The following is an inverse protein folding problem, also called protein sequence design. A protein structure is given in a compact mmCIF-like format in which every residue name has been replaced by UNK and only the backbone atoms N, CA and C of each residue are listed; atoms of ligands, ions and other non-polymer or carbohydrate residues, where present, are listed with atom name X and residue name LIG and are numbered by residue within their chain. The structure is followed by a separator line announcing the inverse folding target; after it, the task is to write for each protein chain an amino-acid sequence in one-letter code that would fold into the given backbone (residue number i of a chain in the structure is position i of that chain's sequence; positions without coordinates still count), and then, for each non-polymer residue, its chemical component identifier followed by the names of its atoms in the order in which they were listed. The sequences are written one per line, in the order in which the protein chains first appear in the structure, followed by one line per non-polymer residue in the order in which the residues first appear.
data_IF_018179018450
#
_entry.id   IF_018179018450
#
_cell.length_a   1.000
_cell.length_b   1.000
_cell.length_c   1.000
_cell.angle_alpha   90.00
_cell.angle_beta   90.00
_cell.angle_gamma   90.00
#
_symmetry.space_group_name_H-M   'P 1'
#
loop_
_entity.id
_entity.type
_entity.pdbx_description
1 polymer ?
#
# COMPACT_ATOMS: atom_id res chain seq x y z
N UNK A 1 -4.16 4.74 32.27
CA UNK A 1 -4.41 6.10 31.34
C UNK A 1 -2.69 6.38 31.15
N UNK A 2 -2.46 5.77 29.56
CA UNK A 2 -0.78 6.10 29.10
C UNK A 2 -1.32 6.83 28.03
N UNK A 3 -0.43 7.85 28.07
CA UNK A 3 -0.51 8.70 26.98
C UNK A 3 0.46 9.01 26.15
N UNK A 4 0.31 8.93 24.93
CA UNK A 4 1.56 9.40 23.71
C UNK A 4 2.15 8.45 23.41
N UNK A 5 2.13 7.65 22.10
CA UNK A 5 3.04 7.20 21.16
C UNK A 5 2.33 7.74 20.09
N UNK A 6 1.56 8.23 19.34
CA UNK A 6 0.92 9.13 18.05
C UNK A 6 1.90 10.09 17.15
N UNK A 7 3.13 9.66 17.23
CA UNK A 7 3.69 11.63 16.91
C UNK A 7 4.75 11.01 15.03
N UNK A 8 4.92 9.58 15.25
CA UNK A 8 5.74 9.60 14.15
C UNK A 8 5.68 9.03 12.50
N UNK A 9 4.19 8.22 12.78
CA UNK A 9 3.21 7.83 11.76
C UNK A 9 2.52 8.94 10.86
N UNK A 10 2.43 9.86 11.39
CA UNK A 10 1.78 11.02 10.39
C UNK A 10 2.77 12.57 9.81
N UNK A 11 4.07 12.14 10.14
CA UNK A 11 5.02 12.66 9.42
C UNK A 11 5.66 12.04 8.12
N UNK A 12 5.56 10.94 8.22
CA UNK A 12 5.30 10.25 6.73
C UNK A 12 4.62 9.97 5.39
N UNK A 13 3.60 10.21 6.23
CA UNK A 13 2.23 10.68 5.15
C UNK A 13 2.28 11.67 3.86
N UNK A 14 2.28 12.94 4.22
CA UNK A 14 2.72 13.92 3.59
C UNK A 14 4.04 13.75 2.67
N UNK A 15 5.14 12.54 3.07
CA UNK A 15 5.81 12.65 2.37
C UNK A 15 5.84 11.63 0.83
N UNK A 16 5.07 11.03 1.27
CA UNK A 16 5.08 9.35 0.42
C UNK A 16 3.57 9.89 -0.31
N UNK A 17 3.00 10.95 0.39
CA UNK A 17 1.73 11.57 -0.68
C UNK A 17 2.60 12.49 -1.78
N UNK A 18 3.16 12.95 -1.35
CA UNK A 18 4.83 14.34 -2.41
C UNK A 18 5.29 13.05 -3.34
N UNK A 19 5.68 12.33 -2.83
CA UNK A 19 6.24 11.08 -3.63
C UNK A 19 5.64 10.39 -4.52
N UNK A 20 3.89 9.50 -4.36
CA UNK A 20 3.20 9.35 -4.52
C UNK A 20 2.52 10.56 -5.72
N UNK A 21 2.38 11.77 -5.21
CA UNK A 21 1.53 12.57 -5.79
C UNK A 21 2.64 13.15 -7.22
N UNK A 22 4.38 13.58 -6.56
CA UNK A 22 5.28 13.45 -7.77
C UNK A 22 5.29 12.04 -9.17
N UNK A 23 5.11 11.30 -8.59
CA UNK A 23 5.00 9.99 -9.80
C UNK A 23 3.91 9.95 -10.66
N UNK A 24 2.74 9.97 -9.65
CA UNK A 24 1.16 10.27 -10.44
C UNK A 24 1.49 11.64 -11.37
N UNK A 25 2.34 12.76 -10.82
CA UNK A 25 2.25 13.72 -11.79
C UNK A 25 2.69 13.42 -13.08
N UNK A 26 3.52 12.77 -12.87
CA UNK A 26 4.76 12.50 -14.22
C UNK A 26 4.39 11.65 -15.36
N UNK A 27 3.22 10.84 -14.04
CA UNK A 27 2.25 9.56 -15.65
C UNK A 27 1.40 10.40 -15.84
N UNK A 28 0.90 11.15 -15.48
CA UNK A 28 -0.57 11.95 -15.89
C UNK A 28 -0.01 12.79 -17.32
N UNK A 29 1.02 12.99 -17.35
CA UNK A 29 1.70 13.84 -18.45
C UNK A 29 1.59 12.89 -20.05
N UNK A 30 1.78 11.27 -20.28
CA UNK A 30 1.78 11.05 -21.13
C UNK A 30 1.16 9.61 -20.98
N UNK A 31 0.38 9.23 -20.04
CA UNK A 31 0.39 7.43 -20.72
C UNK A 31 -1.02 6.83 -20.06
N UNK A 32 -2.01 7.61 -19.13
CA UNK A 32 -3.22 7.05 -18.51
C UNK A 32 -4.62 8.13 -19.02
N UNK A 33 -4.64 8.65 -19.81
CA UNK A 33 -5.80 9.32 -20.49
C UNK A 33 -7.22 8.31 -20.13
N UNK A 34 -7.51 6.99 -20.19
CA UNK A 34 -8.09 5.99 -20.43
C UNK A 34 -8.80 5.49 -18.62
N UNK A 35 -9.78 5.64 -18.45
CA UNK A 35 -10.30 5.06 -17.39
C UNK A 35 -10.05 3.54 -17.61
N UNK A 36 -9.76 3.20 -16.46
CA UNK A 36 -9.84 1.84 -16.02
C UNK A 36 -10.80 1.42 -16.33
N UNK A 37 -10.85 -0.09 -16.95
CA UNK A 37 -12.24 -1.18 -17.13
C UNK A 37 -12.53 -2.08 -15.68
N UNK A 38 -14.09 -2.18 -15.52
CA UNK A 38 -13.73 -2.87 -14.37
C UNK A 38 -13.54 -4.16 -14.04
N UNK A 39 -12.79 -4.62 -15.12
CA UNK A 39 -11.91 -5.98 -14.56
C UNK A 39 -10.57 -5.88 -14.81
N UNK A 40 -9.85 -4.31 -15.50
CA UNK A 40 -8.48 -4.05 -14.89
C UNK A 40 -8.74 -3.92 -13.81
N UNK A 41 -9.57 -3.21 -12.80
CA UNK A 41 -9.88 -2.47 -11.64
C UNK A 41 -10.13 -3.73 -10.57
N UNK A 42 -10.47 -4.88 -10.82
CA UNK A 42 -10.74 -6.73 -10.26
C UNK A 42 -9.42 -6.78 -10.01
N UNK A 43 -8.49 -6.92 -11.40
CA UNK A 43 -7.61 -7.22 -11.29
C UNK A 43 -6.26 -6.62 -10.53
N UNK A 44 -6.32 -5.36 -10.27
CA UNK A 44 -5.17 -4.82 -9.40
C UNK A 44 -5.28 -4.74 -7.97
N UNK A 45 -6.99 -4.88 -7.74
CA UNK A 45 -7.01 -5.22 -6.38
C UNK A 45 -6.73 -6.63 -5.82
N UNK A 46 -7.21 -8.10 -6.84
CA UNK A 46 -6.73 -8.88 -6.65
C UNK A 46 -5.23 -8.93 -6.44
N UNK A 47 -4.32 -8.14 -7.28
CA UNK A 47 -2.63 -8.41 -7.30
C UNK A 47 -2.65 -7.79 -5.72
N UNK A 48 -2.73 -6.80 -5.12
CA UNK A 48 -3.10 -6.16 -3.98
C UNK A 48 -2.75 -7.26 -2.67
N UNK A 49 -4.07 -8.18 -2.81
CA UNK A 49 -4.78 -8.96 -2.20
C UNK A 49 -3.15 -10.05 -2.08
N UNK A 50 -3.09 -10.09 -3.51
CA UNK A 50 -2.18 -11.34 -3.16
C UNK A 50 -0.72 -10.79 -2.50
N UNK A 51 -0.19 -9.66 -2.93
CA UNK A 51 0.62 -9.36 -1.84
C UNK A 51 0.81 -9.47 -0.46
N UNK A 52 -0.62 -9.13 0.31
CA UNK A 52 -0.78 -9.10 1.49
C UNK A 52 -1.18 -10.21 1.82
N UNK A 53 -1.04 -11.69 1.12
CA UNK A 53 -1.19 -12.78 1.39
C UNK A 53 -0.36 -13.35 1.20
N UNK A 54 1.08 -12.51 0.70
CA UNK A 54 2.59 -13.10 0.65
C UNK A 54 3.18 -12.57 1.54
N UNK A 55 2.64 -11.12 2.55
CA UNK A 55 3.05 -10.70 3.83
C UNK A 55 2.42 -11.45 5.01
N UNK A 56 1.46 -12.03 4.64
CA UNK A 56 0.90 -12.84 5.95
C UNK A 56 1.37 -14.43 5.96
N UNK A 57 2.37 -14.76 4.84
CA UNK A 57 3.10 -16.03 4.75
C UNK A 57 4.34 -15.98 5.47
N UNK A 58 4.89 -14.77 4.99
CA UNK A 58 6.10 -14.58 5.89
C UNK A 58 5.85 -14.41 7.57
N UNK A 59 4.98 -13.82 8.06
CA UNK A 59 4.44 -13.39 8.92
C UNK A 59 3.87 -14.42 9.91
N UNK A 60 3.57 -15.78 9.20
CA UNK A 60 3.42 -17.15 9.63
C UNK A 60 3.95 -17.61 9.31
N UNK A 61 5.45 -17.74 9.35
CA UNK A 61 6.46 -18.57 9.12
C UNK A 61 7.30 -18.20 10.02
N UNK A 62 7.12 -17.00 10.87
CA UNK A 62 8.20 -16.42 11.22
C UNK A 62 7.11 -15.61 12.56
N UNK A 63 6.36 -16.05 13.27
CA UNK A 63 5.21 -15.76 13.96
C UNK A 63 5.51 -14.80 15.32
N UNK A 64 6.76 -14.97 15.31
CA UNK A 64 7.28 -14.11 16.60
C UNK A 64 8.25 -13.06 16.01
N UNK A 65 7.82 -12.89 14.77
CA UNK A 65 8.50 -11.63 14.15
C UNK A 65 7.48 -10.30 13.50
N UNK A 66 7.62 -9.56 15.58
CA UNK A 66 6.57 -8.49 15.66
C UNK A 66 6.65 -7.72 14.60
N UNK A 67 7.80 -7.26 13.89
CA UNK A 67 8.10 -6.73 12.58
C UNK A 67 7.15 -6.64 11.29
N UNK A 68 7.30 -7.99 11.16
CA UNK A 68 6.42 -9.03 10.08
C UNK A 68 4.45 -8.57 10.18
N UNK A 69 4.74 -8.45 11.81
CA UNK A 69 2.90 -8.84 12.50
C UNK A 69 2.67 -7.30 12.12
N UNK A 70 3.25 -5.83 12.38
CA UNK A 70 3.11 -4.50 12.46
C UNK A 70 3.21 -4.29 10.78
N UNK A 71 4.39 -4.96 9.59
CA UNK A 71 3.88 -4.73 8.35
C UNK A 71 2.89 -5.21 7.50
N UNK A 72 2.49 -6.49 8.25
CA UNK A 72 1.52 -7.12 7.87
C UNK A 72 -0.22 -6.74 7.84
N UNK A 73 0.50 -5.91 9.56
CA UNK A 73 -1.08 -5.01 9.43
C UNK A 73 -1.05 -3.47 8.94
N UNK A 74 0.15 -3.01 8.55
CA UNK A 74 0.09 -2.26 7.91
C UNK A 74 -0.01 -2.12 5.89
N UNK A 75 0.24 -2.89 5.69
CA UNK A 75 -0.11 -3.76 3.97
C UNK A 75 -1.88 -4.44 3.86
N UNK A 76 -2.41 -4.58 5.37
CA UNK A 76 -3.74 -5.04 5.21
C UNK A 76 -4.49 -3.67 4.95
N UNK A 77 -4.40 -2.71 5.93
CA UNK A 77 -4.90 -1.28 5.74
C UNK A 77 -4.87 -0.78 4.85
N UNK A 78 -3.83 -0.37 4.47
CA UNK A 78 -3.34 0.12 2.39
C UNK A 78 -4.05 -0.61 1.72
N UNK A 79 -4.03 -1.98 1.39
CA UNK A 79 -4.77 -2.83 0.85
C UNK A 79 -6.36 -2.48 0.52
N UNK A 80 -7.00 -2.24 1.70
CA UNK A 80 -8.28 -2.44 2.01
C UNK A 80 -8.86 -1.36 1.89
N UNK A 81 -8.26 0.31 1.96
CA UNK A 81 -8.48 1.75 1.62
C UNK A 81 -8.14 1.65 0.29
N UNK A 82 -7.33 1.00 -0.25
CA UNK A 82 -7.05 0.83 -1.90
C UNK A 82 -8.61 0.72 -2.47
N UNK A 83 -8.44 -0.71 -2.06
CA UNK A 83 -9.84 -1.28 -3.06
C UNK A 83 -11.26 -0.79 -3.04
N UNK A 84 -10.77 -0.09 -1.58
CA UNK A 84 -11.90 1.05 -1.52
C UNK A 84 -12.52 2.15 -2.36
N UNK A 85 -11.51 3.16 -2.22
CA UNK A 85 -10.94 4.12 -2.75
C UNK A 85 -11.46 4.28 -4.46
N UNK A 86 -10.94 2.77 -4.84
CA UNK A 86 -10.58 2.06 -6.38
C UNK A 86 -12.21 2.22 -7.10
N UNK A 87 -13.22 1.37 -6.12
CA UNK A 87 -14.78 1.21 -6.35
C UNK A 87 -15.29 2.37 -6.47
N UNK A 88 -14.68 3.40 -5.32
CA UNK A 88 -15.72 4.58 -5.18
C UNK A 88 -15.26 5.67 -5.88
N UNK A 89 -14.19 6.24 -6.33
CA UNK A 89 -13.92 7.29 -6.89
C UNK A 89 -13.98 7.18 -8.06
N UNK A 90 -14.53 8.78 -9.00
CA UNK A 90 -15.01 8.59 -10.60
C UNK A 90 -13.37 8.57 -10.86
N UNK A 91 -12.50 8.87 -10.45
CA UNK A 91 -11.04 9.20 -11.10
C UNK A 91 -10.17 8.51 -10.52
N UNK A 92 -10.38 6.84 -11.22
CA UNK A 92 -9.77 5.98 -10.90
C UNK A 92 -8.23 5.84 -11.14
N UNK A 93 -7.50 6.27 -12.20
CA UNK A 93 -6.43 6.11 -12.30
C UNK A 93 -5.45 7.26 -11.48
N UNK A 94 -6.15 8.39 -11.23
CA UNK A 94 -4.52 8.57 -10.01
C UNK A 94 -5.17 7.77 -9.00
N UNK A 95 -5.87 6.96 -8.23
CA UNK A 95 -6.27 6.78 -7.06
C UNK A 95 -5.32 5.50 -7.09
N UNK A 96 -5.18 4.75 -7.85
CA UNK A 96 -4.73 3.53 -8.65
C UNK A 96 -2.93 4.00 -8.31
N UNK A 97 -2.63 5.04 -8.86
CA UNK A 97 -1.26 5.44 -9.06
C UNK A 97 -0.86 5.39 -7.71
N UNK A 98 -1.27 6.52 -6.57
CA UNK A 98 -1.47 6.53 -5.60
C UNK A 98 -0.72 5.51 -4.33
N UNK A 99 -2.37 4.27 -4.66
CA UNK A 99 -2.32 2.94 -3.97
C UNK A 99 -1.64 2.38 -4.51
N UNK A 100 -1.31 2.12 -5.48
CA UNK A 100 -0.08 1.07 -5.95
C UNK A 100 0.88 1.56 -5.38
N UNK A 101 1.52 2.22 -5.45
CA UNK A 101 2.89 2.83 -4.80
C UNK A 101 3.22 2.72 -3.01
N UNK A 102 1.41 3.04 -2.82
CA UNK A 102 1.39 2.82 -1.17
C UNK A 102 1.87 1.42 -0.62
N UNK A 103 0.39 0.33 -1.75
CA UNK A 103 0.39 -1.10 -1.70
C UNK A 103 2.06 -1.78 -1.92
N UNK A 104 3.02 -1.27 -2.70
CA UNK A 104 4.14 -1.43 -2.96
C UNK A 104 5.33 -1.27 -1.84
N UNK A 105 5.13 0.12 -1.59
CA UNK A 105 6.14 0.37 -0.39
C UNK A 105 5.73 -0.06 1.10
N UNK A 106 4.30 -0.52 1.58
CA UNK A 106 3.84 -1.67 2.40
C UNK A 106 4.77 -2.91 2.36
N UNK A 107 4.31 -3.75 1.76
CA UNK A 107 4.87 -4.84 0.91
C UNK A 107 6.49 -4.89 1.12
N UNK A 108 7.24 -3.90 0.50
CA UNK A 108 8.50 -3.55 0.37
C UNK A 108 8.90 -3.44 2.02
N UNK A 109 8.52 -2.89 2.98
CA UNK A 109 8.84 -2.96 4.19
C UNK A 109 8.25 -3.99 4.76
N UNK A 110 7.45 -5.07 4.41
CA UNK A 110 7.50 -6.38 5.27
C UNK A 110 8.45 -7.31 4.53
N UNK A 111 9.08 -7.30 3.47
CA UNK A 111 9.87 -7.98 2.46
C UNK A 111 11.24 -7.31 3.25
N UNK A 112 11.63 -6.37 3.86
CA UNK A 112 12.66 -6.05 4.81
C UNK A 112 12.71 -6.34 6.06
N UNK A 113 11.23 -6.29 7.10
CA UNK A 113 11.32 -7.22 8.30
C UNK A 113 11.74 -8.57 8.06
N UNK A 114 11.47 -9.05 6.84
CA UNK A 114 11.77 -10.66 6.89
C UNK A 114 13.61 -10.75 6.86
N UNK A 115 14.12 -9.98 6.09
CA UNK A 115 15.45 -9.75 6.15
C UNK A 115 16.69 -9.26 7.14
N UNK A 116 15.75 -8.37 7.93
CA UNK A 116 16.54 -7.81 9.14
C UNK A 116 16.61 -8.78 10.45
N UNK A 117 16.65 -9.69 10.24
CA UNK A 117 16.37 -10.92 10.91
C UNK A 117 17.92 -11.62 11.18
N UNK A 118 19.29 -10.96 10.23
CA UNK A 118 20.53 -11.60 10.14
C UNK A 118 21.14 -10.21 11.53
#
# INVERSE_FOLDING_TARGET
MFPGQTGTYQRNEALLEERGHRAAIRVENDTWKTRLSPEQQSHMADYWKQLRYKCYDYWMNEVENENLMQAHGILKEAVSRCTRDFREKTNHVKAVAVCHEEVLSAFEHCRKSRQNKE
#
